data_IF_553866780623
#
_entry.id   IF_553866780623
#
_cell.length_a   1.000
_cell.length_b   1.000
_cell.length_c   1.000
_cell.angle_alpha   90.00
_cell.angle_beta   90.00
_cell.angle_gamma   90.00
#
_symmetry.space_group_name_H-M   'P 1'
#
loop_
_entity.id
_entity.type
_entity.pdbx_description
1 polymer ?
#
# COMPACT_ATOMS: atom_id res chain seq x y z
N UNK A 1 -16.96 -20.75 -5.01
CA UNK A 1 -17.28 -21.83 -4.10
C UNK A 1 -17.38 -21.44 -2.59
N UNK A 2 -18.29 -21.93 -1.56
CA UNK A 2 -18.06 -21.08 0.04
C UNK A 2 -16.62 -21.37 -0.08
N UNK A 3 -15.64 -20.12 1.01
CA UNK A 3 -14.54 -20.84 1.53
C UNK A 3 -14.67 -22.05 2.12
N UNK A 4 -13.28 -22.77 2.69
CA UNK A 4 -12.91 -23.21 3.38
C UNK A 4 -12.81 -22.33 4.94
N UNK A 5 -13.26 -22.13 5.82
CA UNK A 5 -12.52 -21.42 7.17
C UNK A 5 -11.17 -22.33 7.71
N UNK A 6 -11.21 -23.05 7.49
CA UNK A 6 -9.74 -23.88 8.00
C UNK A 6 -8.77 -23.96 6.89
N UNK A 7 -8.68 -23.71 5.71
CA UNK A 7 -7.96 -22.99 4.93
C UNK A 7 -7.41 -21.69 4.95
N UNK A 8 -8.37 -20.91 5.84
CA UNK A 8 -7.38 -19.00 6.39
C UNK A 8 -6.47 -19.36 7.49
N UNK A 9 -5.69 -18.51 6.97
CA UNK A 9 -4.18 -18.68 8.16
C UNK A 9 -4.77 -17.61 9.38
N UNK A 10 -6.07 -16.72 9.26
CA UNK A 10 -6.24 -15.84 10.21
C UNK A 10 -7.76 -16.11 10.39
N UNK A 11 -7.83 -16.53 11.99
CA UNK A 11 -8.92 -16.40 12.54
C UNK A 11 -10.09 -15.25 12.07
N UNK A 12 -11.41 -16.18 12.02
CA UNK A 12 -12.48 -14.65 12.07
C UNK A 12 -12.28 -13.69 12.98
N UNK A 13 -11.84 -14.01 14.14
CA UNK A 13 -11.82 -13.24 15.29
C UNK A 13 -11.13 -11.84 15.24
N UNK A 14 -10.39 -11.98 14.34
CA UNK A 14 -9.44 -11.06 13.88
C UNK A 14 -10.09 -9.76 13.21
N UNK A 15 -11.25 -10.01 12.80
CA UNK A 15 -11.67 -9.36 11.32
C UNK A 15 -13.20 -8.44 12.32
N UNK A 16 -13.15 -8.11 13.25
CA UNK A 16 -14.12 -7.40 13.88
C UNK A 16 -15.12 -6.41 13.51
N UNK A 17 -15.84 -6.06 13.80
CA UNK A 17 -16.70 -4.87 12.93
C UNK A 17 -16.03 -3.40 13.35
N UNK A 18 -15.49 -3.43 14.31
CA UNK A 18 -14.52 -2.10 14.75
C UNK A 18 -13.29 -2.13 13.67
N UNK A 19 -12.57 -3.12 13.11
CA UNK A 19 -12.01 -2.65 11.79
C UNK A 19 -12.45 -1.86 10.84
N UNK A 20 -13.77 -1.40 10.52
CA UNK A 20 -14.03 -0.08 10.14
C UNK A 20 -14.45 1.21 10.30
N UNK A 21 -13.97 2.32 9.77
CA UNK A 21 -13.70 3.92 9.88
C UNK A 21 -14.01 4.58 8.94
N UNK A 22 -15.09 5.80 9.24
CA UNK A 22 -15.19 6.44 8.36
C UNK A 22 -14.51 7.63 8.19
N UNK A 23 -14.06 8.28 9.29
CA UNK A 23 -12.75 9.47 9.29
C UNK A 23 -11.63 9.06 9.62
N UNK A 24 -10.39 9.85 8.62
CA UNK A 24 -9.14 9.88 8.86
C UNK A 24 -8.78 10.29 10.42
N UNK A 25 -7.79 9.83 10.67
CA UNK A 25 -7.06 10.54 11.96
C UNK A 25 -6.72 12.33 11.76
N UNK A 26 -6.96 12.92 13.05
CA UNK A 26 -7.00 14.52 12.27
C UNK A 26 -5.75 14.54 12.66
N UNK A 27 -4.78 13.74 13.27
CA UNK A 27 -3.30 14.31 13.52
C UNK A 27 -2.68 12.77 13.33
N UNK A 28 -2.26 12.21 12.13
CA UNK A 28 -1.19 11.20 12.44
C UNK A 28 -0.49 11.78 12.41
N UNK A 29 0.74 10.80 12.81
CA UNK A 29 1.90 10.53 13.04
C UNK A 29 2.88 9.73 12.19
N UNK A 30 2.13 9.51 11.05
CA UNK A 30 2.81 8.82 10.00
C UNK A 30 2.00 8.77 8.58
N UNK A 31 2.17 9.55 7.47
CA UNK A 31 0.73 8.92 6.13
C UNK A 31 2.19 8.38 5.27
N UNK A 32 1.72 7.14 4.58
CA UNK A 32 2.05 6.51 3.55
C UNK A 32 1.28 5.78 2.13
N UNK A 33 2.14 6.78 1.10
CA UNK A 33 1.43 5.51 0.06
C UNK A 33 2.71 4.81 -0.75
N UNK A 34 1.66 3.63 -0.54
CA UNK A 34 2.11 2.40 -1.49
C UNK A 34 1.63 1.95 -2.68
N UNK A 35 2.35 1.88 -3.89
CA UNK A 35 1.82 1.01 -4.95
C UNK A 35 2.72 0.03 -5.20
N UNK A 36 1.61 -0.89 -5.43
CA UNK A 36 1.50 -2.60 -5.70
C UNK A 36 1.50 -2.33 -7.71
N UNK A 37 2.60 -2.30 -8.48
CA UNK A 37 1.73 -2.03 -9.73
C UNK A 37 1.93 -3.42 -10.71
N UNK A 38 0.39 -3.36 -11.59
CA UNK A 38 0.64 -4.88 -12.05
C UNK A 38 1.52 -5.45 -12.88
N UNK A 39 1.43 -6.64 -13.10
CA UNK A 39 2.59 -7.24 -14.10
C UNK A 39 2.12 -7.72 -15.37
N UNK A 40 2.10 -6.87 -16.24
CA UNK A 40 2.03 -6.97 -17.64
C UNK A 40 1.44 -5.74 -18.38
N UNK A 41 1.48 -5.58 -20.00
CA UNK A 41 1.23 -5.52 -20.95
C UNK A 41 -0.28 -5.33 -21.33
N UNK A 42 -1.26 -6.61 -21.16
CA UNK A 42 -2.27 -6.60 -21.72
C UNK A 42 -3.39 -6.26 -20.60
N UNK A 43 -3.81 -4.87 -20.60
CA UNK A 43 -4.93 -4.69 -19.35
C UNK A 43 -6.23 -5.65 -19.38
N UNK A 44 -6.30 -6.66 -20.18
CA UNK A 44 -7.32 -7.67 -19.93
C UNK A 44 -6.99 -9.16 -19.17
N UNK A 45 -5.58 -9.26 -18.52
CA UNK A 45 -4.95 -10.30 -18.37
C UNK A 45 -3.68 -9.99 -17.20
N UNK A 46 -4.17 -8.44 -16.51
CA UNK A 46 -3.39 -8.07 -15.90
C UNK A 46 -3.34 -8.07 -14.31
N UNK A 47 -2.88 -8.15 -13.31
CA UNK A 47 -3.15 -8.45 -12.37
C UNK A 47 -3.58 -7.08 -11.55
N UNK A 48 -3.98 -6.92 -10.41
CA UNK A 48 -4.31 -5.55 -10.10
C UNK A 48 -3.31 -4.72 -9.55
N UNK A 49 -3.27 -3.56 -10.13
CA UNK A 49 -2.69 -2.47 -9.33
C UNK A 49 -3.28 -2.34 -8.33
N UNK A 50 -2.57 -2.23 -7.12
CA UNK A 50 -3.28 -1.71 -6.15
C UNK A 50 -1.98 -0.50 -5.50
N UNK A 51 -2.90 0.16 -5.18
CA UNK A 51 -2.06 2.05 -4.21
C UNK A 51 -3.02 1.62 -2.76
N UNK A 52 -2.47 1.53 -1.55
CA UNK A 52 -2.57 1.91 -0.05
C UNK A 52 -2.55 2.74 0.09
N UNK A 53 -3.07 3.71 0.76
CA UNK A 53 -3.16 4.81 1.75
C UNK A 53 -3.27 4.24 3.01
N UNK A 54 -1.75 4.87 3.92
CA UNK A 54 -2.18 4.23 5.35
C UNK A 54 -1.35 5.43 5.96
N UNK A 55 -2.35 5.86 6.95
CA UNK A 55 -2.04 6.48 8.07
C UNK A 55 -2.15 5.86 9.74
N UNK A 56 -1.07 6.33 10.37
CA UNK A 56 -0.71 5.52 11.60
C UNK A 56 -1.04 6.74 12.57
N UNK A 57 -2.03 7.16 13.67
CA UNK A 57 -2.25 7.55 14.92
C UNK A 57 -1.32 6.80 16.02
N UNK A 58 -1.07 8.55 17.16
CA UNK A 58 -0.38 8.50 18.39
C UNK A 58 -0.41 6.73 19.44
N UNK A 59 -1.60 6.42 18.79
CA UNK A 59 -1.71 4.70 19.57
C UNK A 59 -1.51 3.72 18.52
N UNK A 60 -0.57 3.95 17.48
CA UNK A 60 -0.06 2.86 16.49
C UNK A 60 -1.05 2.31 16.05
N UNK A 61 -2.30 2.34 15.81
CA UNK A 61 -3.72 1.93 14.90
C UNK A 61 -3.44 2.63 13.49
N UNK A 62 -3.17 2.13 12.77
CA UNK A 62 -3.22 1.77 11.14
C UNK A 62 -4.76 2.18 10.25
N UNK A 63 -4.32 3.40 9.88
CA UNK A 63 -5.47 3.45 8.87
C UNK A 63 -5.63 3.34 7.55
N UNK A 64 -6.08 2.63 6.86
CA UNK A 64 -5.98 1.86 5.75
C UNK A 64 -7.13 2.25 4.20
N UNK A 65 -6.57 2.51 3.63
CA UNK A 65 -7.12 2.55 2.22
C UNK A 65 -6.71 1.91 0.75
N UNK A 66 -7.28 1.40 0.27
CA UNK A 66 -7.46 0.85 -0.88
C UNK A 66 -7.50 1.56 -1.87
N UNK A 67 -7.05 1.13 -3.33
CA UNK A 67 -7.18 1.17 -4.35
C UNK A 67 -6.92 0.66 -5.45
N UNK A 68 -7.71 -0.43 -5.66
CA UNK A 68 -7.71 -1.43 -6.20
C UNK A 68 -8.31 -1.41 -8.20
N UNK A 69 -7.27 -1.28 -8.84
CA UNK A 69 -8.25 -1.74 -10.62
C UNK A 69 -6.53 -2.20 -10.97
N UNK A 70 -7.57 -3.08 -12.24
CA UNK A 70 -6.71 -3.55 -13.36
C UNK A 70 -6.84 -1.78 -14.81
N UNK A 71 -5.69 -2.00 -14.61
CA UNK A 71 -5.46 -0.55 -15.33
C UNK A 71 -3.82 -0.32 -16.06
N UNK A 72 -3.80 0.37 -17.46
CA UNK A 72 -2.90 0.47 -18.28
C UNK A 72 -2.19 1.71 -17.26
N UNK A 73 -0.46 1.85 -17.47
CA UNK A 73 0.44 2.52 -16.61
C UNK A 73 0.13 4.08 -16.90
N UNK A 74 -0.19 4.72 -18.07
CA UNK A 74 -0.38 5.96 -18.20
C UNK A 74 -1.79 6.64 -17.23
N UNK A 75 -2.76 5.49 -17.10
CA UNK A 75 -4.02 5.41 -15.73
C UNK A 75 -3.13 5.46 -14.42
N UNK A 76 -2.72 4.32 -14.15
CA UNK A 76 -2.16 4.08 -12.79
C UNK A 76 -1.19 5.22 -12.45
N UNK A 77 -0.19 6.05 -13.46
CA UNK A 77 0.11 6.99 -12.75
C UNK A 77 -0.56 8.51 -12.44
N UNK A 78 -1.78 8.55 -13.52
CA UNK A 78 -2.45 9.99 -13.53
C UNK A 78 -3.26 9.47 -11.94
N UNK A 79 -3.66 8.39 -11.72
CA UNK A 79 -4.35 7.89 -10.60
C UNK A 79 -3.29 8.11 -9.28
N UNK A 80 -2.52 7.51 -9.25
CA UNK A 80 -1.62 8.09 -8.21
C UNK A 80 -0.82 8.96 -7.84
N UNK A 81 -0.64 10.00 -8.92
CA UNK A 81 -0.68 11.36 -8.51
C UNK A 81 -1.78 12.23 -8.00
N UNK A 82 -3.28 11.60 -8.24
CA UNK A 82 -4.07 12.33 -7.68
C UNK A 82 -4.78 11.87 -6.23
N UNK A 83 -4.73 10.71 -6.12
CA UNK A 83 -4.25 9.85 -4.65
C UNK A 83 -3.05 10.70 -3.75
N UNK A 84 -1.94 10.92 -4.27
CA UNK A 84 -1.49 11.52 -3.84
C UNK A 84 -1.46 12.84 -3.34
N UNK A 85 -2.08 13.48 -3.98
CA UNK A 85 -2.58 15.02 -4.08
C UNK A 85 -3.97 14.87 -3.23
N UNK A 86 -4.41 14.07 -3.02
CA UNK A 86 -6.26 14.33 -1.75
C UNK A 86 -5.49 13.46 -0.63
N UNK A 87 -4.59 12.38 -0.68
CA UNK A 87 -4.30 12.12 0.72
C UNK A 87 -2.80 12.53 1.12
N UNK A 88 -2.00 13.19 0.44
CA UNK A 88 -1.04 14.04 0.98
C UNK A 88 0.29 13.31 1.86
N UNK A 89 0.81 12.26 1.05
CA UNK A 89 1.81 11.33 2.00
C UNK A 89 2.94 11.74 2.48
N UNK A 90 3.45 11.66 3.58
CA UNK A 90 5.10 12.15 3.79
C UNK A 90 5.80 11.22 3.02
N UNK A 91 5.66 10.06 2.14
CA UNK A 91 6.08 8.90 1.17
C UNK A 91 5.41 8.44 0.38
N UNK A 92 5.98 8.50 -0.48
CA UNK A 92 4.97 7.69 -1.66
C UNK A 92 6.30 6.59 -2.07
N UNK A 93 6.35 4.98 -1.82
CA UNK A 93 6.69 3.98 -2.56
C UNK A 93 5.86 3.09 -3.79
N UNK A 94 7.30 3.16 -4.67
CA UNK A 94 7.01 2.14 -5.14
C UNK A 94 7.39 0.62 -5.62
N UNK A 95 7.07 -0.62 -5.41
CA UNK A 95 7.43 -1.73 -6.14
C UNK A 95 8.45 -1.57 -6.85
N UNK A 96 9.85 -2.33 -6.31
CA UNK A 96 10.87 -1.74 -7.34
C UNK A 96 11.17 -3.51 -8.06
N UNK A 97 10.92 -3.28 -9.34
CA UNK A 97 10.81 -4.84 -10.19
C UNK A 97 11.60 -4.39 -11.61
N UNK A 98 11.94 -5.17 -12.75
CA UNK A 98 12.17 -4.82 -13.82
C UNK A 98 11.17 -3.67 -14.65
N UNK A 99 10.14 -3.53 -14.59
CA UNK A 99 9.32 -2.50 -14.53
C UNK A 99 9.19 -1.41 -14.37
N UNK A 100 9.49 -1.20 -12.63
CA UNK A 100 8.82 -0.17 -11.51
C UNK A 100 10.01 0.57 -11.95
N UNK A 101 11.31 0.12 -12.11
CA UNK A 101 12.39 1.41 -12.23
C UNK A 101 12.29 2.19 -13.36
N UNK A 102 11.52 1.69 -14.44
CA UNK A 102 11.00 3.21 -15.08
C UNK A 102 9.71 3.80 -14.52
N UNK A 103 8.88 3.69 -13.82
CA UNK A 103 7.55 3.83 -13.39
C UNK A 103 8.18 5.45 -12.38
N UNK A 104 9.22 5.02 -11.85
CA UNK A 104 9.79 6.11 -10.91
C UNK A 104 9.61 7.40 -11.80
N UNK A 105 10.57 7.43 -12.65
CA UNK A 105 10.53 8.76 -13.89
C UNK A 105 9.28 9.47 -14.47
N UNK A 106 8.19 8.46 -14.56
CA UNK A 106 6.91 8.98 -15.23
C UNK A 106 5.98 9.46 -13.91
N UNK A 107 6.20 8.61 -12.82
CA UNK A 107 5.90 9.45 -11.46
C UNK A 107 6.07 10.83 -11.63
N UNK A 108 7.86 10.93 -11.46
CA UNK A 108 8.19 12.56 -11.45
C UNK A 108 7.70 14.03 -12.36
N UNK A 109 7.60 12.87 -14.00
CA UNK A 109 7.03 14.10 -14.75
C UNK A 109 5.69 14.35 -14.89
N UNK A 110 4.62 13.16 -14.03
CA UNK A 110 3.52 13.56 -14.05
C UNK A 110 3.50 14.01 -12.75
N UNK A 111 3.92 14.24 -11.59
CA UNK A 111 3.60 15.55 -10.55
C UNK A 111 4.57 16.44 -11.02
N UNK A 112 5.75 16.32 -11.75
CA UNK A 112 5.81 18.48 -12.26
C UNK A 112 5.02 18.75 -13.22
N UNK A 113 4.59 18.25 -14.08
CA UNK A 113 3.30 18.45 -14.94
C UNK A 113 2.04 19.19 -14.26
N UNK A 114 1.81 18.27 -13.08
CA UNK A 114 0.71 19.19 -12.17
C UNK A 114 1.07 20.21 -11.08
N UNK A 115 2.52 20.39 -11.51
CA UNK A 115 3.15 22.00 -10.04
C UNK A 115 3.51 21.34 -8.62
N UNK A 116 3.75 19.95 -8.70
CA UNK A 116 3.94 19.01 -7.73
C UNK A 116 4.88 18.87 -7.65
N UNK A 117 6.17 19.88 -6.74
CA UNK A 117 7.49 19.52 -6.51
C UNK A 117 8.06 19.04 -5.77
N UNK A 118 9.31 18.24 -5.44
CA UNK A 118 9.78 17.39 -4.54
C UNK A 118 9.13 16.07 -3.89
N UNK A 119 8.29 15.20 -5.00
CA UNK A 119 7.64 14.30 -5.03
C UNK A 119 9.16 13.23 -5.89
N UNK A 120 9.32 12.12 -5.02
CA UNK A 120 10.79 11.43 -5.38
C UNK A 120 10.18 9.85 -5.01
N UNK A 121 9.58 9.42 -5.94
CA UNK A 121 9.13 7.87 -5.40
C UNK A 121 10.23 7.04 -4.93
N UNK A 122 9.85 6.36 -3.93
CA UNK A 122 10.83 5.39 -3.21
C UNK A 122 11.01 4.31 -3.83
N UNK A 123 11.57 3.59 -4.16
CA UNK A 123 11.76 2.38 -4.61
C UNK A 123 12.08 1.14 -3.39
N UNK A 124 10.85 0.41 -3.48
CA UNK A 124 10.56 -0.82 -2.39
C UNK A 124 10.95 -1.91 -2.83
N UNK A 125 11.98 -2.90 -2.47
CA UNK A 125 12.79 -3.85 -2.77
C UNK A 125 11.98 -5.30 -2.09
N UNK A 126 11.64 -6.18 -2.55
CA UNK A 126 10.85 -7.37 -2.08
C UNK A 126 11.92 -8.84 -2.01
N UNK A 127 12.79 -8.46 -1.20
CA UNK A 127 13.81 -9.82 -1.22
C UNK A 127 13.24 -11.14 -0.53
N UNK A 128 12.19 -11.53 0.15
CA UNK A 128 11.31 -12.31 0.86
C UNK A 128 10.21 -12.61 -0.03
N UNK A 129 9.45 -13.94 -0.08
CA UNK A 129 8.26 -14.42 -0.78
C UNK A 129 7.51 -13.84 0.10
N UNK A 130 6.77 -13.36 -0.74
CA UNK A 130 5.24 -12.58 -1.00
C UNK A 130 4.15 -13.18 0.29
N UNK A 131 4.35 -14.70 0.22
CA UNK A 131 3.36 -14.86 1.26
C UNK A 131 4.21 -14.76 2.94
N UNK A 132 5.30 -14.63 3.00
CA UNK A 132 5.83 -14.57 4.07
C UNK A 132 6.03 -13.41 4.58
N UNK A 133 6.39 -12.30 3.68
CA UNK A 133 5.71 -10.93 3.73
C UNK A 133 4.39 -10.59 4.41
N UNK A 134 3.63 -10.93 3.58
CA UNK A 134 2.09 -11.00 4.12
C UNK A 134 2.14 -11.42 5.35
N UNK A 135 2.38 -12.28 5.96
CA UNK A 135 2.33 -13.22 7.19
C UNK A 135 2.62 -11.72 8.44
N UNK A 136 3.79 -10.58 7.95
CA UNK A 136 3.94 -9.50 8.91
C UNK A 136 2.53 -9.09 9.45
N UNK A 137 1.66 -9.10 8.52
CA UNK A 137 0.24 -8.44 9.37
C UNK A 137 -0.54 -9.16 10.03
N UNK A 138 -0.36 -10.27 10.34
CA UNK A 138 -0.93 -11.35 11.26
C UNK A 138 -0.76 -10.56 12.92
N UNK A 139 0.31 -10.25 12.91
CA UNK A 139 0.94 -9.54 14.81
C UNK A 139 -0.68 -8.35 15.02
N UNK A 140 -0.38 -7.49 14.08
CA UNK A 140 -1.52 -6.04 13.62
C UNK A 140 -2.92 -6.41 13.79
N UNK A 141 -3.63 -7.76 13.13
CA UNK A 141 -4.67 -8.15 12.97
C UNK A 141 -5.10 -8.78 14.49
N UNK A 142 -4.32 -9.67 14.63
CA UNK A 142 -4.62 -10.01 16.23
C UNK A 142 -5.09 -8.62 17.20
N UNK A 143 -3.96 -8.04 16.83
CA UNK A 143 -3.91 -7.06 18.05
C UNK A 143 -5.06 -5.72 17.64
N UNK A 144 -6.03 -6.03 16.86
CA UNK A 144 -7.07 -5.08 16.08
C UNK A 144 -6.66 -3.70 15.85
N UNK A 145 -5.24 -3.95 15.33
CA UNK A 145 -4.49 -2.60 14.83
C UNK A 145 -4.45 -2.19 13.68
N UNK A 146 -5.48 -2.97 12.71
CA UNK A 146 -5.43 -2.22 11.52
C UNK A 146 -7.11 -1.75 11.38
N UNK A 147 -7.46 -0.56 10.78
CA UNK A 147 -9.13 0.06 10.71
C UNK A 147 -9.04 0.19 9.23
N UNK A 148 -9.59 -0.19 8.51
CA UNK A 148 -10.21 -0.30 6.77
C UNK A 148 -11.04 0.56 6.86
N UNK A 149 -10.74 1.65 5.73
CA UNK A 149 -11.77 2.80 5.12
C UNK A 149 -13.62 2.24 4.78
N UNK A 150 -14.24 2.38 5.66
CA UNK A 150 -15.26 2.34 4.74
C UNK A 150 -15.94 3.21 3.08
N UNK A 151 -17.29 2.44 2.85
CA UNK A 151 -17.52 2.74 1.86
C UNK A 151 -16.49 3.09 0.71
N UNK A 152 -15.33 1.80 0.98
CA UNK A 152 -14.36 1.95 -0.26
C UNK A 152 -15.02 0.62 -1.01
N UNK A 153 -15.18 0.42 -2.46
CA UNK A 153 -14.90 -0.62 -2.44
C UNK A 153 -13.61 -1.74 -3.17
N UNK A 154 -12.55 -1.36 -3.29
CA UNK A 154 -11.44 -1.70 -3.44
C UNK A 154 -10.67 -1.91 -1.80
N UNK A 155 -11.33 -1.03 -0.66
CA UNK A 155 -11.06 -1.71 0.49
C UNK A 155 -11.96 -2.97 1.21
N UNK A 156 -13.02 -3.22 0.57
CA UNK A 156 -14.03 -4.41 0.81
C UNK A 156 -13.33 -5.33 0.10
N UNK A 157 -12.72 -5.03 -0.70
CA UNK A 157 -11.70 -6.25 -2.24
C UNK A 157 -10.34 -6.36 -1.03
N UNK A 158 -10.24 -5.46 -0.63
CA UNK A 158 -9.03 -5.86 0.27
C UNK A 158 -9.17 -6.63 1.48
N UNK A 159 -10.22 -5.79 2.28
CA UNK A 159 -10.81 -6.96 2.99
C UNK A 159 -10.60 -8.44 3.06
N UNK A 160 -11.64 -8.93 2.29
CA UNK A 160 -11.52 -10.08 1.45
C UNK A 160 -9.80 -11.01 1.28
N UNK A 161 -9.74 -10.24 0.31
CA UNK A 161 -8.38 -11.37 0.27
C UNK A 161 -7.16 -11.07 1.72
N UNK A 162 -7.55 -9.92 2.52
CA UNK A 162 -7.02 -10.46 4.30
C UNK A 162 -7.83 -11.79 4.45
N UNK A 163 -9.00 -12.07 4.53
CA UNK A 163 -10.14 -13.00 5.17
C UNK A 163 -9.61 -14.52 4.24
N UNK A 164 -9.09 -14.50 2.99
CA UNK A 164 -9.36 -15.60 2.69
C UNK A 164 -7.61 -15.98 2.59
N UNK A 165 -6.74 -15.09 3.23
CA UNK A 165 -5.39 -15.27 3.08
C UNK A 165 -5.25 -16.78 3.57
N UNK A 166 -3.97 -17.61 2.74
CA UNK A 166 -3.36 -17.61 1.82
C UNK A 166 -4.12 -17.91 0.38
N UNK A 167 -5.38 -18.43 0.42
CA UNK A 167 -6.42 -19.16 -0.56
C UNK A 167 -6.84 -18.10 -1.59
N UNK A 168 -6.61 -17.30 -1.38
CA UNK A 168 -7.14 -15.65 -1.92
C UNK A 168 -6.58 -16.00 -4.17
N UNK A 169 -7.39 -15.52 -4.64
CA UNK A 169 -6.85 -16.27 -5.81
C UNK A 169 -6.45 -14.97 -6.49
N UNK A 170 -6.48 -13.68 -5.64
CA UNK A 170 -5.51 -12.75 -5.98
C UNK A 170 -4.75 -12.38 -4.13
N UNK A 171 -3.75 -12.08 -4.47
CA UNK A 171 -3.17 -11.17 -2.77
C UNK A 171 -2.03 -9.75 -3.42
N UNK A 172 -3.04 -9.35 -4.14
CA UNK A 172 -1.90 -8.11 -4.28
C UNK A 172 -2.05 -6.63 -3.91
N UNK A 173 -3.10 -6.90 -2.61
CA UNK A 173 -4.02 -5.55 -1.89
C UNK A 173 -3.09 -6.07 -0.77
N UNK A 174 -2.79 -7.62 -0.01
CA UNK A 174 -2.15 -7.78 1.07
C UNK A 174 -0.92 -7.19 0.93
N UNK A 175 -0.61 -7.73 -0.18
CA UNK A 175 0.90 -7.11 -0.41
C UNK A 175 0.97 -5.72 -0.55
N UNK A 176 0.71 -5.26 -1.16
CA UNK A 176 0.61 -3.72 -1.04
C UNK A 176 0.39 -3.29 0.54
N UNK A 177 -0.47 -3.53 0.72
CA UNK A 177 -0.63 -3.18 2.24
C UNK A 177 0.81 -3.57 3.19
N UNK A 178 1.33 -4.89 3.18
CA UNK A 178 2.49 -4.80 4.07
C UNK A 178 3.51 -3.72 3.80
N UNK A 179 4.24 -3.55 2.52
CA UNK A 179 4.99 -2.57 2.05
C UNK A 179 4.67 -1.12 2.58
N UNK A 180 3.73 -0.90 2.43
CA UNK A 180 2.84 0.45 3.33
C UNK A 180 3.02 0.17 4.57
N UNK A 181 3.01 -0.36 5.26
CA UNK A 181 3.52 -0.96 6.71
C UNK A 181 5.02 -0.83 6.87
N UNK A 182 5.64 -1.46 6.14
CA UNK A 182 7.10 -0.95 6.10
C UNK A 182 7.27 0.68 5.86
N UNK A 183 6.92 1.19 4.55
CA UNK A 183 7.64 2.46 4.77
C UNK A 183 7.09 3.06 5.86
N UNK A 184 5.93 3.04 6.39
CA UNK A 184 5.53 3.63 7.58
C UNK A 184 6.21 3.28 8.82
N UNK A 185 6.88 1.98 9.06
CA UNK A 185 8.00 1.41 10.05
C UNK A 185 9.38 2.27 9.97
N UNK A 186 9.71 2.29 8.81
CA UNK A 186 11.02 3.13 8.43
C UNK A 186 10.42 4.66 8.39
N UNK A 187 9.19 5.31 8.08
CA UNK A 187 9.41 6.66 8.49
C UNK A 187 9.55 6.86 10.02
N UNK A 188 8.87 6.20 10.70
CA UNK A 188 8.42 6.23 12.13
C UNK A 188 10.17 6.03 12.99
N UNK A 189 10.62 4.76 12.69
CA UNK A 189 12.35 4.68 13.05
C UNK A 189 13.01 5.74 12.21
N UNK A 190 12.85 7.14 11.75
CA UNK A 190 14.23 8.02 11.46
C UNK A 190 14.77 7.86 10.38
N UNK A 191 14.47 6.67 9.54
CA UNK A 191 15.47 6.34 8.37
C UNK A 191 14.73 6.90 7.41
N UNK A 192 13.68 7.75 6.90
CA UNK A 192 13.63 8.22 6.02
C UNK A 192 12.85 9.40 6.47
N UNK A 193 13.57 10.67 5.43
CA UNK A 193 12.94 12.18 6.28
C UNK A 193 11.34 12.10 5.31
N UNK A 194 10.67 12.98 5.48
CA UNK A 194 9.33 13.66 5.17
C UNK A 194 10.39 14.15 3.98
N UNK A 195 9.66 14.23 2.86
CA UNK A 195 10.42 15.36 1.64
C UNK A 195 11.12 15.47 1.47
N UNK A 196 12.64 14.73 1.62
CA UNK A 196 13.74 14.95 1.63
C UNK A 196 13.82 14.43 -0.57
N UNK A 197 13.80 15.38 -1.06
CA UNK A 197 14.13 14.96 -2.54
C UNK A 197 15.91 14.44 -3.10
N UNK A 198 16.20 13.79 -2.01
CA UNK A 198 17.79 13.00 -1.64
C UNK A 198 16.97 11.88 -1.16
N UNK A 199 16.35 10.86 -1.96
CA UNK A 199 15.49 9.66 -1.70
C UNK A 199 16.80 9.14 -2.39
N UNK A 200 17.69 7.77 -2.10
CA UNK A 200 18.35 6.84 -2.85
C UNK A 200 20.07 7.87 -2.71
N UNK A 201 20.48 8.51 -1.79
CA UNK A 201 22.17 7.62 -1.76
C UNK A 201 22.22 6.74 -1.21
N UNK A 202 22.78 5.67 -1.86
CA UNK A 202 23.40 4.52 -1.72
C UNK A 202 24.40 4.60 -0.47
N UNK A 203 24.57 4.01 0.90
CA UNK A 203 25.84 4.74 1.66
C UNK A 203 26.95 4.31 0.81
N UNK A 204 27.67 5.78 0.94
CA UNK A 204 29.31 5.17 -0.05
C UNK A 204 29.79 4.92 1.51
N UNK A 205 30.72 3.65 0.91
CA UNK A 205 31.61 2.98 1.51
C UNK A 205 31.49 2.24 2.90
#
# INVERSE_FOLDING_TARGET
SPLNPDLCEWPEAYFTEDIWFDEWPAKPVAKVLALDPSKGSDAHRADYSAFISLAVDKQGILYVQADMARRPTPQMVADGVEIHRRFQPHIFGVEANQFQELLAPEFESAFRAQGILGVHPWLIHNDANKRVRIRRLGPLLAAHRIRLKADCPSTKLLFHQLQEFPVADHDDGPDALEMALRLATELLAGRHRPNDGLGNRLPVG
#
